data_IF_793490392796
#
_entry.id   IF_793490392796
#
_cell.length_a   1.000
_cell.length_b   1.000
_cell.length_c   1.000
_cell.angle_alpha   90.00
_cell.angle_beta   90.00
_cell.angle_gamma   90.00
#
_symmetry.space_group_name_H-M   'P 1'
#
loop_
_entity.id
_entity.type
_entity.pdbx_description
1 polymer ?
#
# COMPACT_ATOMS: atom_id res chain seq x y z
N UNK A 1 48.27 -38.86 5.92
CA UNK A 1 47.25 -37.70 6.15
C UNK A 1 47.25 -37.51 4.55
N UNK A 2 45.58 -37.03 4.34
CA UNK A 2 45.11 -36.72 3.38
C UNK A 2 43.93 -36.34 3.64
N UNK A 3 43.17 -34.75 4.42
CA UNK A 3 42.27 -34.44 4.45
C UNK A 3 41.97 -33.99 2.72
N UNK A 4 40.73 -34.08 2.52
CA UNK A 4 40.16 -33.65 1.51
C UNK A 4 39.06 -32.89 1.76
N UNK A 5 39.35 -31.26 1.46
CA UNK A 5 38.79 -30.77 1.67
C UNK A 5 37.36 -30.39 0.89
N UNK A 6 36.10 -30.72 1.40
CA UNK A 6 34.86 -30.34 1.50
C UNK A 6 34.68 -28.87 0.84
N UNK A 7 33.99 -28.53 -0.06
CA UNK A 7 33.23 -27.36 -0.46
C UNK A 7 32.00 -27.38 0.05
N UNK A 8 31.40 -27.06 1.05
CA UNK A 8 30.45 -26.57 1.60
C UNK A 8 29.64 -25.02 0.78
N UNK A 9 28.96 -25.42 -0.33
CA UNK A 9 28.04 -24.78 -0.76
C UNK A 9 26.55 -23.91 0.14
N UNK A 10 26.60 -22.95 0.14
CA UNK A 10 25.90 -22.22 1.17
C UNK A 10 24.63 -21.90 0.35
N UNK A 11 23.64 -22.52 -0.09
CA UNK A 11 22.53 -22.24 -0.79
C UNK A 11 21.89 -21.06 -0.11
N UNK A 12 21.57 -19.93 -0.49
CA UNK A 12 21.33 -18.63 0.39
C UNK A 12 19.12 -19.34 -0.64
N UNK A 13 18.75 -18.93 0.22
CA UNK A 13 17.14 -19.32 -0.07
C UNK A 13 16.92 -17.62 -0.22
N UNK A 14 16.63 -16.98 -0.78
CA UNK A 14 16.31 -15.59 -1.07
C UNK A 14 14.38 -15.83 -0.66
N UNK A 15 13.77 -16.27 -0.02
CA UNK A 15 12.29 -15.84 0.71
C UNK A 15 11.77 -15.02 -0.08
N UNK A 16 10.99 -15.01 -1.03
CA UNK A 16 10.71 -13.96 -1.22
C UNK A 16 9.32 -13.41 -1.16
N UNK A 17 9.06 -12.90 0.34
CA UNK A 17 7.55 -13.11 1.19
C UNK A 17 7.06 -12.11 0.38
N UNK A 18 5.82 -12.64 -0.81
CA UNK A 18 5.28 -11.18 -0.99
C UNK A 18 3.79 -11.48 0.33
N UNK A 19 4.46 -10.16 1.09
CA UNK A 19 3.66 -9.19 1.98
C UNK A 19 2.58 -8.64 1.72
N UNK A 20 1.27 -9.76 1.60
CA UNK A 20 -0.44 -8.94 1.43
C UNK A 20 -0.18 -7.76 2.49
N UNK A 21 -0.38 -6.51 1.99
CA UNK A 21 -0.58 -5.56 3.13
C UNK A 21 -1.31 -5.57 4.37
N UNK A 22 -1.10 -5.07 5.45
CA UNK A 22 -1.66 -5.35 6.65
C UNK A 22 -3.18 -3.98 6.48
N UNK A 23 -4.06 -4.61 6.46
CA UNK A 23 -5.35 -3.21 6.35
C UNK A 23 -5.45 -2.58 7.61
N UNK A 24 -5.06 -3.16 8.71
CA UNK A 24 -5.42 -2.09 10.10
C UNK A 24 -4.49 -1.29 9.85
N UNK A 25 -3.07 -1.85 9.54
CA UNK A 25 -1.86 -0.64 9.59
C UNK A 25 -2.32 0.12 8.45
N UNK A 26 -2.86 -0.26 7.29
CA UNK A 26 -3.51 1.18 5.96
C UNK A 26 -4.43 2.01 6.24
N UNK A 27 -5.26 1.32 7.41
CA UNK A 27 -6.35 2.34 7.79
C UNK A 27 -6.14 3.22 8.77
N UNK A 28 -4.99 2.62 9.79
CA UNK A 28 -4.55 3.80 10.87
C UNK A 28 -3.54 4.99 9.94
N UNK A 29 -2.71 4.42 8.89
CA UNK A 29 -1.86 5.52 7.81
C UNK A 29 -2.75 6.50 7.47
N UNK A 30 -3.78 5.30 6.86
CA UNK A 30 -4.96 6.50 5.84
C UNK A 30 -5.41 7.61 6.56
N UNK A 31 -6.10 7.44 7.67
CA UNK A 31 -7.13 8.18 8.63
C UNK A 31 -6.04 9.24 9.35
N UNK A 32 -4.79 9.15 9.51
CA UNK A 32 -3.53 9.98 10.09
C UNK A 32 -3.43 10.96 9.06
N UNK A 33 -2.91 10.43 7.97
CA UNK A 33 -2.63 11.57 6.90
C UNK A 33 -3.88 12.12 5.52
N UNK A 34 -4.52 11.12 5.31
CA UNK A 34 -5.49 11.08 4.05
C UNK A 34 -6.54 11.65 4.31
N UNK A 35 -7.10 11.32 5.63
CA UNK A 35 -8.79 12.01 6.17
C UNK A 35 -8.70 13.86 5.98
N UNK A 36 -7.78 14.43 6.48
CA UNK A 36 -7.88 15.67 6.57
C UNK A 36 -8.25 16.38 5.79
N UNK A 37 -7.35 16.69 4.13
CA UNK A 37 -7.65 16.90 2.97
C UNK A 37 -9.59 16.41 2.44
N UNK A 38 -9.41 15.24 2.70
CA UNK A 38 -10.66 14.60 2.31
C UNK A 38 -11.64 15.23 2.51
N UNK A 39 -11.57 15.44 4.25
CA UNK A 39 -13.03 16.14 4.93
C UNK A 39 -13.01 17.87 4.45
N UNK A 40 -12.16 18.56 4.13
CA UNK A 40 -12.12 19.48 3.67
C UNK A 40 -12.51 19.77 1.97
N UNK A 41 -12.34 18.84 1.44
CA UNK A 41 -12.69 18.88 0.24
C UNK A 41 -14.45 18.72 0.00
N UNK A 42 -14.98 17.22 0.71
CA UNK A 42 -16.81 17.03 0.66
C UNK A 42 -16.87 17.23 1.96
N UNK A 43 -16.27 17.48 3.00
CA UNK A 43 -17.11 17.12 4.56
C UNK A 43 -17.42 16.29 4.99
N UNK A 44 -18.09 14.90 5.92
CA UNK A 44 -18.23 14.44 6.76
C UNK A 44 -16.88 13.71 7.25
N UNK A 45 -16.75 12.31 6.90
CA UNK A 45 -15.91 11.79 7.53
C UNK A 45 -15.01 11.52 6.39
N UNK A 46 -15.26 12.14 5.04
CA UNK A 46 -13.98 12.52 4.12
C UNK A 46 -14.04 11.19 3.29
N UNK A 47 -14.59 10.45 3.47
CA UNK A 47 -14.95 9.08 2.79
C UNK A 47 -15.49 8.92 1.05
N UNK A 48 -16.25 10.34 0.98
CA UNK A 48 -17.66 9.99 -0.24
C UNK A 48 -16.14 10.38 -0.84
N UNK A 49 -15.35 10.73 -1.40
CA UNK A 49 -14.40 11.09 -2.43
C UNK A 49 -13.99 9.70 -3.05
N UNK A 50 -14.26 8.73 -2.09
CA UNK A 50 -13.73 6.72 -3.16
C UNK A 50 -15.08 6.35 -3.04
N UNK A 51 -16.13 6.98 -3.04
CA UNK A 51 -17.60 6.76 -3.88
C UNK A 51 -18.29 7.17 -4.40
N UNK A 52 -18.18 8.60 -4.94
CA UNK A 52 -18.65 9.22 -5.95
C UNK A 52 -19.00 9.18 -6.92
N UNK A 53 -20.11 9.02 -7.70
CA UNK A 53 -20.36 8.78 -8.83
C UNK A 53 -19.18 8.99 -10.35
N UNK A 54 -18.55 10.42 -10.26
CA UNK A 54 -17.71 10.24 -11.42
C UNK A 54 -15.90 10.14 -10.23
N UNK A 55 -15.97 9.24 -9.88
CA UNK A 55 -14.23 8.44 -9.29
C UNK A 55 -14.03 8.24 -10.87
N UNK A 56 -12.67 8.96 -10.51
CA UNK A 56 -11.76 8.99 -11.26
C UNK A 56 -10.72 8.04 -11.42
N UNK A 57 -10.42 7.07 -10.46
CA UNK A 57 -9.74 6.13 -10.35
C UNK A 57 -10.42 4.53 -10.46
N UNK A 58 -10.15 4.12 -11.09
CA UNK A 58 -11.00 2.84 -12.05
C UNK A 58 -10.24 1.50 -12.38
N UNK A 59 -8.89 1.76 -11.26
CA UNK A 59 -8.11 0.95 -11.58
C UNK A 59 -6.81 0.18 -10.19
N UNK A 60 -6.64 -1.10 -9.58
CA UNK A 60 -5.65 -0.99 -8.88
C UNK A 60 -4.31 -0.32 -9.52
N UNK A 61 -4.10 -0.25 -10.52
CA UNK A 61 -2.81 0.59 -11.02
C UNK A 61 -3.09 2.10 -10.86
N UNK A 62 -3.77 2.54 -11.33
CA UNK A 62 -4.62 4.20 -10.81
C UNK A 62 -4.54 4.28 -9.10
N UNK A 63 -5.14 3.13 -8.25
CA UNK A 63 -4.87 3.96 -6.98
C UNK A 63 -3.44 3.38 -6.55
N UNK A 64 -2.70 2.91 -6.53
CA UNK A 64 -1.27 2.48 -6.92
C UNK A 64 -0.74 3.99 -6.89
N UNK A 65 -0.83 4.58 -8.08
CA UNK A 65 -0.47 5.96 -8.44
C UNK A 65 -1.01 7.21 -7.59
N UNK A 66 -2.29 6.76 -7.10
CA UNK A 66 -2.71 8.07 -6.54
C UNK A 66 -2.25 7.86 -4.83
N UNK A 67 -2.21 6.89 -4.52
CA UNK A 67 -1.59 6.79 -2.81
C UNK A 67 -0.18 7.32 -2.82
N UNK A 68 0.67 6.93 -3.68
CA UNK A 68 1.78 7.69 -3.94
C UNK A 68 1.62 8.96 -4.17
N UNK A 69 0.89 9.65 -5.30
CA UNK A 69 0.81 11.00 -5.24
C UNK A 69 0.40 11.32 -3.77
N UNK A 70 -0.17 10.80 -3.00
CA UNK A 70 -1.01 11.63 -2.02
C UNK A 70 -0.23 11.95 -1.05
N UNK A 71 1.26 10.87 -0.83
CA UNK A 71 1.74 10.48 0.17
C UNK A 71 3.12 11.63 -0.48
N UNK A 72 3.08 12.29 -1.78
CA UNK A 72 4.55 12.70 -2.32
C UNK A 72 3.58 14.17 -1.37
N UNK A 73 2.38 14.81 -1.93
CA UNK A 73 1.70 15.98 -1.50
C UNK A 73 1.66 16.05 -0.14
N UNK A 74 1.86 15.12 1.06
CA UNK A 74 1.24 15.51 2.09
C UNK A 74 3.41 15.56 2.88
N UNK A 75 3.97 14.80 1.80
CA UNK A 75 5.65 15.27 2.39
C UNK A 75 5.81 14.13 3.42
N UNK A 76 5.18 12.65 3.26
CA UNK A 76 5.34 11.59 4.36
C UNK A 76 6.28 10.65 3.75
N UNK A 77 7.11 10.28 4.70
CA UNK A 77 8.22 9.42 4.50
C UNK A 77 8.05 7.86 4.64
N UNK A 78 6.98 7.29 3.81
CA UNK A 78 6.46 5.86 3.69
C UNK A 78 7.63 5.36 2.76
N UNK A 79 8.12 4.01 3.96
CA UNK A 79 8.70 2.82 2.97
C UNK A 79 7.57 1.98 2.10
N UNK A 80 7.87 1.54 1.18
CA UNK A 80 6.64 0.83 0.15
C UNK A 80 6.16 -0.15 0.97
N UNK A 81 6.63 -0.96 1.87
CA UNK A 81 5.26 -1.69 2.54
C UNK A 81 4.10 -0.74 3.31
N UNK A 82 4.37 0.43 3.85
CA UNK A 82 3.67 1.19 4.58
C UNK A 82 2.45 1.89 3.38
N UNK A 83 2.64 2.23 2.16
CA UNK A 83 1.98 2.31 0.77
C UNK A 83 1.08 1.26 0.46
N UNK A 84 1.70 -0.11 0.46
CA UNK A 84 0.69 -1.37 -0.19
C UNK A 84 0.11 -1.27 1.53
N UNK A 85 0.70 -1.26 2.49
CA UNK A 85 -1.05 -1.24 3.37
C UNK A 85 -2.17 -0.30 3.23
N UNK A 86 -1.48 1.07 2.93
CA UNK A 86 -3.12 1.82 2.46
C UNK A 86 -3.75 1.26 1.57
N UNK A 87 -2.88 1.28 0.18
CA UNK A 87 -3.50 0.02 -1.10
C UNK A 87 -4.20 -0.52 -0.65
N UNK A 88 -3.63 -1.94 0.27
CA UNK A 88 -4.80 -2.52 0.32
C UNK A 88 -6.11 -2.48 1.42
N UNK A 89 -6.08 -1.69 2.20
CA UNK A 89 -6.75 -0.93 3.05
C UNK A 89 -7.94 -0.62 2.00
N UNK A 90 -7.43 0.77 1.52
CA UNK A 90 -8.53 1.49 0.16
C UNK A 90 -9.35 0.82 -0.27
N UNK A 91 -7.84 -0.54 -1.21
CA UNK A 91 -9.13 -1.68 -2.05
C UNK A 91 -9.76 -2.63 -1.56
N UNK A 92 -9.58 -2.96 -0.47
CA UNK A 92 -10.25 -3.88 0.45
C UNK A 92 -11.63 -3.03 0.62
N UNK A 93 -11.61 -1.67 1.46
CA UNK A 93 -12.77 -0.78 1.78
C UNK A 93 -13.68 -0.56 0.95
N UNK A 94 -13.22 0.08 -0.08
CA UNK A 94 -14.27 1.14 -1.48
C UNK A 94 -13.97 0.63 -2.71
N UNK A 95 -12.80 -0.16 -3.68
CA UNK A 95 -12.13 -0.33 -4.73
C UNK A 95 -13.06 -1.59 -5.31
N UNK A 96 -12.16 -2.25 -4.70
CA UNK A 96 -12.66 -4.15 -4.90
C UNK A 96 -12.08 -4.02 -6.28
N UNK A 97 -10.62 -3.50 -6.74
CA UNK A 97 -10.07 -4.03 -8.04
C UNK A 97 -9.41 -5.55 -7.58
N UNK A 98 -9.23 -6.28 -8.71
CA UNK A 98 -8.12 -7.88 -8.84
C UNK A 98 -6.62 -6.54 -8.78
N UNK A 99 -6.11 -7.50 -7.97
CA UNK A 99 -4.45 -7.11 -8.17
C UNK A 99 -4.26 -7.55 -9.34
N UNK A 100 -4.26 -7.48 -10.39
CA UNK A 100 -3.41 -8.75 -11.38
C UNK A 100 -1.80 -8.56 -12.09
#
# INVERSE_FOLDING_TARGET
MKIKSGIIIAAVILANTSYAGDIKRGQELHDENCTSCHKSMLGGDGSGIYTREDRRIDSYEGLVKQVKRCKTSLGVSWPEHQIDDVITYLNDSFYKFNAD
#
